data_IF_715122073169
#
_entry.id   IF_715122073169
#
_cell.length_a   1.000
_cell.length_b   1.000
_cell.length_c   1.000
_cell.angle_alpha   90.00
_cell.angle_beta   90.00
_cell.angle_gamma   90.00
#
_symmetry.space_group_name_H-M   'P 1'
#
loop_
_entity.id
_entity.type
_entity.pdbx_description
1 polymer ?
#
# COMPACT_ATOMS: atom_id res chain seq x y z
N UNK A 1 -17.32 -23.78 17.78
CA UNK A 1 -16.90 -22.31 17.79
C UNK A 1 -15.86 -22.96 16.52
N UNK A 2 -16.25 -23.59 14.80
CA UNK A 2 -15.48 -23.42 13.55
C UNK A 2 -16.51 -22.56 12.50
N UNK A 3 -17.73 -21.94 13.11
CA UNK A 3 -18.54 -21.58 11.99
C UNK A 3 -17.52 -19.67 11.66
N UNK A 4 -17.64 -19.35 13.04
CA UNK A 4 -17.08 -17.46 12.65
C UNK A 4 -15.74 -17.43 12.34
N UNK A 5 -14.86 -18.86 12.17
CA UNK A 5 -13.65 -18.40 11.27
C UNK A 5 -13.18 -18.95 9.75
N UNK A 6 -14.54 -19.61 9.43
CA UNK A 6 -14.40 -19.86 8.00
C UNK A 6 -15.71 -18.94 7.18
N UNK A 7 -16.17 -17.54 8.01
CA UNK A 7 -16.69 -16.47 7.78
C UNK A 7 -16.10 -15.68 6.72
N UNK A 8 -16.59 -15.62 5.25
CA UNK A 8 -15.72 -15.26 3.71
C UNK A 8 -15.55 -13.99 3.92
N UNK A 9 -16.83 -13.30 5.14
CA UNK A 9 -16.80 -11.64 5.23
C UNK A 9 -15.59 -10.99 6.13
N UNK A 10 -14.96 -12.37 6.81
CA UNK A 10 -14.42 -11.98 8.21
C UNK A 10 -12.80 -11.57 7.03
N UNK A 11 -12.29 -12.80 6.22
CA UNK A 11 -11.16 -12.53 5.61
C UNK A 11 -11.37 -11.18 4.15
N UNK A 12 -12.69 -11.10 3.67
CA UNK A 12 -12.81 -9.66 2.98
C UNK A 12 -12.49 -8.65 3.56
N UNK A 13 -12.70 -8.48 4.99
CA UNK A 13 -12.82 -7.28 5.75
C UNK A 13 -11.57 -6.94 6.39
N UNK A 14 -10.88 -7.99 6.66
CA UNK A 14 -9.63 -8.22 7.36
C UNK A 14 -8.54 -7.20 7.23
N UNK A 15 -7.90 -6.57 8.09
CA UNK A 15 -7.23 -5.41 7.77
C UNK A 15 -5.99 -6.12 8.32
N UNK A 16 -4.62 -6.29 7.34
CA UNK A 16 -3.43 -6.98 7.67
C UNK A 16 -2.26 -5.55 8.10
N UNK A 17 -2.70 -4.50 8.18
CA UNK A 17 -1.50 -3.60 8.69
C UNK A 17 -2.00 -3.27 10.03
N UNK A 18 -3.03 -4.03 10.79
CA UNK A 18 -3.02 -4.47 12.17
C UNK A 18 -2.78 -6.03 12.76
N UNK A 19 -2.48 -6.83 11.77
CA UNK A 19 -1.57 -7.85 12.17
C UNK A 19 -0.17 -7.92 12.60
N UNK A 20 0.25 -8.63 13.69
CA UNK A 20 1.17 -8.95 13.75
C UNK A 20 2.02 -9.70 12.97
N UNK A 21 2.28 -9.06 11.92
CA UNK A 21 3.66 -9.94 11.15
C UNK A 21 4.90 -10.75 11.45
N UNK A 22 5.01 -10.16 12.62
CA UNK A 22 6.11 -11.00 12.93
C UNK A 22 5.88 -12.12 13.85
N UNK A 23 4.66 -12.67 14.35
CA UNK A 23 3.78 -13.45 14.74
C UNK A 23 3.94 -15.16 13.32
N UNK A 24 4.23 -16.44 14.06
CA UNK A 24 4.06 -17.45 13.68
C UNK A 24 4.07 -17.56 11.65
N UNK A 25 5.12 -17.68 11.04
CA UNK A 25 4.71 -17.74 9.52
C UNK A 25 4.06 -18.47 8.58
N UNK A 26 3.84 -19.70 9.30
CA UNK A 26 2.79 -20.66 8.93
C UNK A 26 1.26 -19.60 9.16
N UNK A 27 0.83 -20.00 10.04
CA UNK A 27 -0.61 -19.37 10.41
C UNK A 27 -0.91 -17.80 9.31
N UNK A 28 0.01 -16.70 9.49
CA UNK A 28 0.50 -15.85 8.60
C UNK A 28 0.04 -16.26 7.24
N UNK A 29 0.93 -17.23 6.27
CA UNK A 29 0.62 -17.67 4.77
C UNK A 29 -0.79 -18.27 4.61
N UNK A 30 -1.70 -18.66 6.00
CA UNK A 30 -2.50 -19.45 5.49
C UNK A 30 -3.74 -18.04 5.61
N UNK A 31 -3.63 -17.08 6.66
CA UNK A 31 -4.25 -16.04 6.57
C UNK A 31 -4.83 -15.03 5.20
N UNK A 32 -3.49 -15.14 4.65
CA UNK A 32 -3.22 -13.90 3.38
C UNK A 32 -3.76 -14.64 2.21
N UNK A 33 -3.82 -16.00 2.00
CA UNK A 33 -4.14 -16.63 1.05
C UNK A 33 -5.33 -16.76 1.42
N UNK A 34 -6.34 -16.66 2.31
CA UNK A 34 -7.54 -16.59 2.58
C UNK A 34 -8.10 -15.71 2.20
N UNK A 35 -7.49 -14.15 2.56
CA UNK A 35 -7.93 -12.89 2.43
C UNK A 35 -7.76 -12.68 0.93
N UNK A 36 -6.84 -13.26 0.40
CA UNK A 36 -6.49 -13.01 -1.41
C UNK A 36 -7.55 -13.42 -2.43
N UNK A 37 -7.66 -14.89 -1.72
CA UNK A 37 -9.38 -15.57 -2.39
C UNK A 37 -10.19 -14.79 -2.38
N UNK A 38 -10.51 -13.85 -1.11
CA UNK A 38 -11.97 -13.65 -1.25
C UNK A 38 -11.45 -11.83 -1.55
N UNK A 39 -10.60 -11.57 -2.71
CA UNK A 39 -10.19 -10.07 -2.79
C UNK A 39 -9.83 -9.13 -1.64
N UNK A 40 -9.67 -9.54 -0.45
CA UNK A 40 -9.49 -8.34 0.27
C UNK A 40 -8.37 -7.75 0.18
N UNK A 41 -9.06 -6.25 0.65
CA UNK A 41 -8.23 -4.91 -0.22
C UNK A 41 -7.09 -4.75 0.21
N UNK A 42 -6.82 -5.24 1.26
CA UNK A 42 -5.24 -5.18 2.19
C UNK A 42 -4.39 -6.21 1.39
N UNK A 43 -4.63 -6.97 1.36
CA UNK A 43 -4.16 -8.32 0.41
C UNK A 43 -3.64 -7.71 -0.93
N UNK A 44 -4.80 -7.16 -2.37
CA UNK A 44 -4.50 -6.80 -2.97
C UNK A 44 -3.63 -5.93 -3.07
N UNK A 45 -3.69 -4.61 -2.46
CA UNK A 45 -2.83 -3.46 -2.15
C UNK A 45 -1.36 -4.12 -1.87
N UNK A 46 -1.14 -4.92 -0.58
CA UNK A 46 0.27 -5.54 -0.04
C UNK A 46 0.95 -5.90 -1.19
N UNK A 47 0.35 -6.81 -2.11
CA UNK A 47 0.71 -7.89 -3.35
C UNK A 47 1.02 -7.12 -4.32
N UNK A 48 0.22 -6.10 -4.39
CA UNK A 48 0.08 -4.86 -5.83
C UNK A 48 1.44 -4.31 -5.87
N UNK A 49 2.03 -3.44 -4.32
CA UNK A 49 3.26 -2.81 -3.74
C UNK A 49 4.42 -4.00 -4.14
N UNK A 50 4.24 -4.94 -4.01
CA UNK A 50 5.52 -6.10 -4.06
C UNK A 50 5.62 -6.04 -5.60
N UNK A 51 4.47 -6.85 -6.16
CA UNK A 51 5.08 -6.84 -7.36
C UNK A 51 5.03 -5.68 -8.54
N UNK A 52 5.06 -4.62 -7.97
CA UNK A 52 5.84 -3.47 -8.99
C UNK A 52 6.68 -2.90 -8.08
N UNK A 53 6.83 -2.57 -7.28
CA UNK A 53 8.45 -2.03 -6.34
C UNK A 53 9.74 -3.15 -6.55
N UNK A 54 9.41 -3.80 -6.36
CA UNK A 54 10.28 -5.69 -5.56
C UNK A 54 10.49 -6.28 -7.13
N UNK A 55 9.18 -6.83 -7.83
CA UNK A 55 9.51 -7.57 -8.96
C UNK A 55 9.47 -7.41 -10.23
N UNK A 56 9.16 -5.92 -10.44
CA UNK A 56 9.25 -5.07 -12.09
C UNK A 56 8.00 -5.34 -12.89
N UNK A 57 6.61 -6.39 -12.36
CA UNK A 57 6.07 -7.03 -13.04
C UNK A 57 4.54 -5.19 -12.65
N UNK A 58 5.14 -4.32 -13.37
CA UNK A 58 4.51 -3.06 -13.55
C UNK A 58 2.90 -3.16 -13.83
N UNK A 59 2.57 -3.32 -14.47
CA UNK A 59 1.05 -3.43 -15.33
C UNK A 59 0.32 -4.59 -14.00
N UNK A 60 0.58 -5.54 -13.80
CA UNK A 60 0.22 -6.55 -12.79
C UNK A 60 -0.08 -5.82 -11.38
N UNK A 61 1.19 -5.33 -11.18
CA UNK A 61 1.34 -4.47 -9.74
C UNK A 61 0.21 -3.19 -9.38
N UNK A 62 0.35 -2.76 -10.89
CA UNK A 62 -0.48 -1.13 -10.52
C UNK A 62 -2.06 -1.77 -10.83
N UNK A 63 -2.39 -2.79 -11.41
CA UNK A 63 -3.82 -3.23 -11.49
C UNK A 63 -4.32 -3.64 -10.17
N UNK A 64 -3.45 -4.56 -9.17
CA UNK A 64 -3.59 -4.82 -7.64
C UNK A 64 -3.50 -3.49 -6.54
N UNK A 65 -2.82 -3.03 -7.21
CA UNK A 65 -3.21 -1.18 -6.35
C UNK A 65 -4.39 -0.59 -6.74
N UNK A 66 -4.39 -0.60 -7.96
CA UNK A 66 -6.24 0.49 -8.65
C UNK A 66 -7.24 -0.36 -7.74
N UNK A 67 -7.19 -1.66 -7.92
CA UNK A 67 -8.36 -2.81 -7.26
C UNK A 67 -8.72 -2.72 -6.14
N UNK A 68 -7.73 -2.49 -5.37
CA UNK A 68 -7.39 -2.31 -3.58
C UNK A 68 -8.25 -0.54 -3.53
N UNK A 69 -7.90 0.26 -4.61
CA UNK A 69 -8.69 1.57 -4.12
C UNK A 69 -9.82 1.84 -4.35
N UNK A 70 -10.18 0.92 -5.62
CA UNK A 70 -11.78 1.33 -6.32
C UNK A 70 -12.74 0.35 -5.16
N UNK A 71 -11.88 -0.31 -4.19
CA UNK A 71 -12.84 -1.11 -2.92
C UNK A 71 -12.44 -0.20 -1.55
N UNK A 72 -12.16 0.95 -1.76
CA UNK A 72 -11.82 2.05 -1.05
C UNK A 72 -10.91 1.91 -0.08
N UNK A 73 -9.80 0.93 -0.06
CA UNK A 73 -8.97 1.10 0.76
C UNK A 73 -7.82 2.12 0.77
N UNK A 74 -7.65 3.47 2.00
CA UNK A 74 -7.60 4.38 1.18
C UNK A 74 -5.43 4.48 1.44
N UNK A 75 -4.75 3.56 1.85
CA UNK A 75 -3.80 3.49 1.87
C UNK A 75 -3.61 2.99 0.07
N UNK A 76 -4.39 2.08 -0.28
CA UNK A 76 -3.69 1.88 -1.52
C UNK A 76 -4.44 3.05 -2.48
N UNK A 77 -5.50 3.87 -2.38
CA UNK A 77 -5.94 5.36 -3.38
C UNK A 77 -4.58 6.14 -3.32
N UNK A 78 -3.77 6.42 -2.12
CA UNK A 78 -2.75 6.94 -2.00
C UNK A 78 -1.71 6.50 -3.21
N UNK A 79 -1.19 5.20 -2.99
CA UNK A 79 -0.35 4.68 -3.56
C UNK A 79 -0.58 4.64 -4.83
N UNK A 80 -1.36 4.33 -5.34
CA UNK A 80 -1.72 3.72 -6.82
C UNK A 80 -1.33 5.05 -7.49
N UNK A 81 -2.33 5.87 -7.26
CA UNK A 81 -2.05 7.57 -7.69
C UNK A 81 -0.39 7.94 -7.73
N UNK A 82 0.46 7.95 -6.95
CA UNK A 82 1.72 7.99 -6.40
C UNK A 82 2.32 7.34 -7.63
N UNK A 83 1.90 6.44 -7.49
CA UNK A 83 2.67 5.39 -8.42
C UNK A 83 2.65 5.74 -9.75
N UNK A 84 1.18 5.35 -10.41
CA UNK A 84 0.63 6.54 -11.68
C UNK A 84 1.37 7.54 -12.20
N UNK A 85 1.71 8.27 -11.50
CA UNK A 85 2.65 10.21 -11.71
C UNK A 85 3.80 9.64 -11.66
N UNK A 86 4.34 8.59 -11.51
CA UNK A 86 5.87 8.79 -11.25
C UNK A 86 6.00 7.69 -12.67
N UNK A 87 5.01 6.76 -13.58
CA UNK A 87 5.13 5.99 -14.35
C UNK A 87 4.86 6.85 -15.69
N UNK A 88 3.07 7.21 -15.76
CA UNK A 88 2.53 7.97 -16.99
C UNK A 88 3.07 9.66 -16.81
N UNK A 89 3.14 9.88 -17.99
CA UNK A 89 3.65 11.12 -18.53
C UNK A 89 2.40 12.28 -18.63
N UNK A 90 1.37 11.67 -18.39
CA UNK A 90 -0.41 12.66 -19.02
C UNK A 90 -1.09 12.91 -18.09
N UNK A 91 -0.53 13.11 -16.55
CA UNK A 91 -0.82 13.93 -15.63
C UNK A 91 -2.04 13.78 -14.76
N UNK A 92 -3.23 13.68 -15.96
CA UNK A 92 -4.88 14.14 -15.45
C UNK A 92 -5.30 13.42 -14.02
N UNK A 93 -4.47 12.32 -13.70
CA UNK A 93 -5.33 11.65 -12.80
C UNK A 93 -5.38 12.44 -11.03
N UNK A 94 -5.18 13.51 -10.56
CA UNK A 94 -4.70 14.15 -9.84
C UNK A 94 -5.54 15.26 -9.38
N UNK A 95 -6.14 15.97 -10.40
CA UNK A 95 -7.35 16.86 -9.97
C UNK A 95 -7.71 16.96 -8.99
N UNK A 96 -8.00 15.44 -8.05
CA UNK A 96 -8.65 15.26 -6.90
C UNK A 96 -7.32 15.13 -5.49
N UNK A 97 -5.94 15.34 -5.65
CA UNK A 97 -4.95 15.04 -4.35
C UNK A 97 -3.82 15.88 -4.76
N UNK A 98 -4.06 17.06 -4.39
CA UNK A 98 -3.14 18.77 -3.49
C UNK A 98 -1.82 17.63 -2.81
N UNK A 99 -0.79 18.46 -3.43
CA UNK A 99 0.26 18.53 -2.20
C UNK A 99 -0.05 18.71 -1.00
N UNK A 100 -0.31 19.41 -0.51
CA UNK A 100 -1.62 19.59 0.73
C UNK A 100 -1.94 18.58 1.83
N UNK A 101 -3.00 17.68 0.68
CA UNK A 101 -4.16 16.76 0.68
C UNK A 101 -2.79 15.31 1.23
N UNK A 102 -1.75 15.24 0.34
CA UNK A 102 -0.93 14.46 0.23
C UNK A 102 0.09 14.49 2.04
N UNK A 103 0.05 15.44 2.11
CA UNK A 103 1.24 16.07 3.62
C UNK A 103 -0.10 15.24 4.84
N UNK A 104 -1.24 16.35 4.30
CA UNK A 104 -2.05 15.26 5.62
C UNK A 104 -2.39 14.19 5.51
N UNK A 105 -2.71 13.51 4.83
CA UNK A 105 -2.49 12.09 4.21
C UNK A 105 -0.87 11.00 5.22
N UNK A 106 -0.15 12.25 5.23
CA UNK A 106 1.55 11.79 5.46
C UNK A 106 1.25 11.60 7.10
N UNK A 107 0.70 13.02 7.47
CA UNK A 107 0.30 13.26 9.20
C UNK A 107 -0.73 12.48 9.85
N UNK A 108 -1.29 11.32 9.05
CA UNK A 108 -2.40 10.43 9.49
C UNK A 108 -1.40 9.24 9.82
N UNK A 109 -0.18 9.29 9.05
CA UNK A 109 0.99 7.66 9.90
C UNK A 109 2.01 8.78 10.85
N UNK A 110 2.23 8.77 11.59
CA UNK A 110 2.62 9.90 12.65
C UNK A 110 3.96 9.35 12.56
N UNK A 111 4.93 9.91 12.14
CA UNK A 111 6.22 10.32 12.64
C UNK A 111 6.73 11.58 12.48
N UNK A 112 7.63 11.79 13.76
CA UNK A 112 8.05 12.98 14.11
C UNK A 112 9.41 13.09 13.11
N UNK A 113 9.41 12.75 12.20
CA UNK A 113 10.67 12.86 10.55
C UNK A 113 9.99 14.08 9.96
N UNK A 114 8.75 14.29 9.79
CA UNK A 114 7.81 15.24 9.07
C UNK A 114 8.29 16.86 8.91
N UNK A 115 8.57 17.28 9.93
CA UNK A 115 9.07 18.49 10.28
C UNK A 115 10.03 19.20 9.37
N UNK A 116 11.24 18.34 9.60
CA UNK A 116 12.04 19.08 9.18
C UNK A 116 12.08 18.51 7.29
N UNK A 117 11.64 17.16 7.24
CA UNK A 117 11.37 17.43 5.98
C UNK A 117 10.66 18.05 4.68
N UNK A 118 9.91 18.40 5.56
CA UNK A 118 8.82 19.66 4.62
C UNK A 118 9.51 20.80 4.07
N UNK A 119 10.41 21.66 4.88
CA UNK A 119 11.21 22.84 4.26
C UNK A 119 11.80 22.41 3.28
N UNK A 120 12.34 21.26 3.11
CA UNK A 120 12.87 20.96 1.71
C UNK A 120 12.07 20.20 0.49
N UNK A 121 10.36 20.22 0.89
CA UNK A 121 9.83 20.17 -0.46
C UNK A 121 8.70 20.99 -0.40
N UNK A 122 9.51 22.15 -0.05
CA UNK A 122 8.62 23.60 -1.11
C UNK A 122 9.39 23.89 -2.42
N UNK A 123 10.63 23.73 -1.94
CA UNK A 123 11.29 24.06 -3.28
C UNK A 123 11.73 22.47 -4.49
N UNK A 124 10.90 21.78 -4.54
CA UNK A 124 11.11 20.24 -4.88
C UNK A 124 10.14 20.04 -6.57
N UNK A 125 10.97 19.96 -7.45
CA UNK A 125 10.12 19.73 -8.58
C UNK A 125 9.02 18.42 -8.07
N UNK A 126 8.20 18.40 -9.28
CA UNK A 126 7.18 18.06 -8.81
C UNK A 126 7.96 16.14 -8.59
N UNK A 127 8.40 15.45 -9.86
CA UNK A 127 8.67 14.52 -9.72
C UNK A 127 9.95 14.45 -8.74
N UNK A 128 10.78 15.01 -8.51
CA UNK A 128 11.84 14.77 -6.91
C UNK A 128 10.67 14.66 -5.72
N UNK A 129 9.56 14.97 -5.73
CA UNK A 129 8.38 14.94 -4.67
C UNK A 129 8.26 13.82 -4.73
N UNK A 130 7.39 13.28 -5.53
CA UNK A 130 6.97 11.94 -5.51
C UNK A 130 7.35 10.93 -5.37
N UNK A 131 9.27 11.12 -5.70
CA UNK A 131 10.02 10.20 -5.67
C UNK A 131 10.35 9.81 -4.10
N UNK A 132 10.70 10.92 -3.51
CA UNK A 132 11.17 11.31 -2.26
C UNK A 132 9.66 10.53 -1.03
N UNK A 133 8.65 11.00 -1.42
CA UNK A 133 6.98 10.85 -0.83
C UNK A 133 7.18 8.76 -1.32
N UNK A 134 7.50 8.59 -2.39
CA UNK A 134 7.82 6.93 -2.56
C UNK A 134 8.53 6.24 -1.82
N UNK A 135 9.98 6.67 -1.57
CA UNK A 135 10.49 6.19 -0.35
C UNK A 135 10.36 6.37 1.03
N UNK A 136 9.57 7.09 1.40
CA UNK A 136 9.57 7.45 2.36
C UNK A 136 7.91 5.90 3.02
N UNK A 137 7.71 6.24 1.66
CA UNK A 137 6.10 5.15 1.72
C UNK A 137 6.74 3.56 2.30
N UNK A 138 7.78 3.43 1.33
CA UNK A 138 7.94 1.91 1.05
C UNK A 138 9.07 1.73 2.26
N UNK A 139 9.54 2.70 2.75
CA UNK A 139 10.41 2.20 4.38
C UNK A 139 8.92 1.97 5.31
N UNK A 140 8.24 2.77 5.54
CA UNK A 140 7.26 2.61 6.19
C UNK A 140 6.52 1.34 6.12
N UNK A 141 5.98 0.94 4.83
CA UNK A 141 5.49 -0.31 4.18
C UNK A 141 6.47 -1.16 5.08
N UNK A 142 7.89 -1.51 4.48
CA UNK A 142 8.80 -2.54 5.02
C UNK A 142 8.58 -2.40 6.59
N UNK A 143 8.37 -1.77 6.72
CA UNK A 143 8.69 -1.37 8.82
C UNK A 143 7.34 -1.98 9.08
N UNK A 144 6.21 -2.16 8.35
CA UNK A 144 5.07 -2.67 8.88
C UNK A 144 4.66 -4.16 8.64
N UNK A 145 5.50 -4.53 7.49
CA UNK A 145 4.76 -6.42 6.52
C UNK A 145 5.99 -7.08 7.02
N UNK A 146 7.24 -6.10 7.00
CA UNK A 146 8.12 -7.16 7.69
C UNK A 146 8.52 -8.34 6.17
N UNK A 147 8.89 -8.13 5.10
CA UNK A 147 9.29 -8.56 4.19
C UNK A 147 8.71 -9.76 4.06
N UNK A 148 6.90 -9.84 3.79
CA UNK A 148 6.77 -11.40 3.42
C UNK A 148 7.27 -11.29 1.60
N UNK A 149 7.38 -12.85 1.33
CA UNK A 149 7.77 -13.29 0.16
C UNK A 149 6.60 -14.09 -0.39
N UNK A 150 5.82 -13.50 -1.31
CA UNK A 150 4.45 -13.63 -1.45
C UNK A 150 4.40 -14.62 -2.55
N UNK A 151 5.33 -15.22 -3.22
CA UNK A 151 5.09 -15.89 -4.54
C UNK A 151 4.69 -17.55 -3.41
N UNK A 152 4.96 -17.78 -2.21
CA UNK A 152 5.08 -18.69 -1.76
C UNK A 152 3.10 -18.83 -1.25
N UNK A 153 2.56 -18.41 -1.65
CA UNK A 153 1.38 -18.12 -1.55
C UNK A 153 0.50 -18.58 -3.04
N UNK A 154 1.40 -19.01 -3.87
CA UNK A 154 0.53 -19.88 -5.05
C UNK A 154 -0.31 -21.03 -5.01
#
# INVERSE_FOLDING_TARGET
MRSLADDEDVYASFDLFKYPWRLNRFRLRYLLRRCYAQGNPSTLYIKGVEYFYRRNMYVEGLDLMKRAADAGFERASYTYAMTSKLWDDDGDHFRGFSRDYVAKIGLLGHWALWDIDNRKAEDMCNRCFWIKEVGLFLRAFKASTGHPNFETWR
#
